data_IF_470114341267
#
_entry.id   IF_470114341267
#
_cell.length_a   1.000
_cell.length_b   1.000
_cell.length_c   1.000
_cell.angle_alpha   90.00
_cell.angle_beta   90.00
_cell.angle_gamma   90.00
#
_symmetry.space_group_name_H-M   'P 1'
#
loop_
_entity.id
_entity.type
_entity.pdbx_description
1 polymer ?
#
# COMPACT_ATOMS: atom_id res chain seq x y z
N UNK A 1 -5.11 -9.91 19.62
CA UNK A 1 -4.56 -8.24 18.78
C UNK A 1 -6.46 -7.69 18.35
N UNK A 2 -6.49 -6.40 18.77
CA UNK A 2 -7.52 -6.03 17.88
C UNK A 2 -7.73 -5.77 16.70
N UNK A 3 -8.87 -6.14 15.99
CA UNK A 3 -8.95 -5.99 14.46
C UNK A 3 -8.14 -4.48 14.04
N UNK A 4 -8.25 -3.50 14.36
CA UNK A 4 -7.67 -2.78 13.77
C UNK A 4 -6.42 -2.68 13.73
N UNK A 5 -5.71 -3.33 14.53
CA UNK A 5 -4.22 -3.32 15.02
C UNK A 5 -4.05 -4.55 13.31
N UNK A 6 -4.72 -5.48 13.57
CA UNK A 6 -4.32 -6.44 12.81
C UNK A 6 -4.80 -5.78 11.28
N UNK A 7 -5.32 -4.79 10.87
CA UNK A 7 -5.91 -4.20 9.67
C UNK A 7 -4.33 -3.17 9.41
N UNK A 8 -3.93 -2.33 10.36
CA UNK A 8 -2.47 -1.63 10.46
C UNK A 8 -1.60 -2.25 10.30
N UNK A 9 -1.62 -3.59 10.44
CA UNK A 9 -0.07 -4.43 10.62
C UNK A 9 -0.39 -5.15 8.63
N UNK A 10 -1.18 -5.25 8.22
CA UNK A 10 -1.75 -5.94 7.02
C UNK A 10 -1.05 -4.73 5.90
N UNK A 11 -1.72 -3.51 6.04
CA UNK A 11 -1.35 -2.28 5.29
C UNK A 11 -0.03 -1.62 5.47
N UNK A 12 0.03 -1.78 6.48
CA UNK A 12 1.79 -1.70 6.62
C UNK A 12 2.81 -2.27 5.95
N UNK A 13 2.75 -3.89 5.92
CA UNK A 13 3.38 -4.92 4.74
C UNK A 13 2.80 -4.71 3.74
N UNK A 14 1.39 -4.36 3.19
CA UNK A 14 0.64 -4.12 1.69
C UNK A 14 1.74 -2.38 1.15
N UNK A 15 1.99 -1.79 2.15
CA UNK A 15 2.42 -0.67 1.77
C UNK A 15 4.36 -1.04 1.83
N UNK A 16 4.85 -1.70 2.29
CA UNK A 16 6.26 -1.88 2.07
C UNK A 16 6.65 -2.52 0.58
N UNK A 17 5.13 -3.62 0.64
CA UNK A 17 5.60 -4.57 -0.21
C UNK A 17 5.05 -3.64 -1.93
N UNK A 18 4.55 -2.70 -1.60
CA UNK A 18 4.30 -1.88 -2.84
C UNK A 18 5.43 -0.98 -3.26
N UNK A 19 5.55 -0.38 -2.00
CA UNK A 19 7.16 0.40 -2.26
C UNK A 19 8.36 -0.02 -3.24
N UNK A 20 8.37 -1.20 -2.35
CA UNK A 20 9.40 -2.30 -3.48
C UNK A 20 9.01 -2.38 -4.72
N UNK A 21 7.82 -3.00 -5.09
CA UNK A 21 7.23 -3.47 -5.96
C UNK A 21 7.64 -2.01 -7.09
N UNK A 22 6.75 -0.78 -6.57
CA UNK A 22 7.38 0.52 -7.24
C UNK A 22 8.53 0.86 -7.79
N UNK A 23 9.80 0.58 -6.99
CA UNK A 23 10.87 0.89 -6.87
C UNK A 23 11.61 -0.32 -8.56
N UNK A 24 11.24 -1.50 -8.39
CA UNK A 24 11.18 -2.73 -8.98
C UNK A 24 10.78 -2.22 -10.49
N UNK A 25 9.47 -1.61 -10.70
CA UNK A 25 9.00 -0.77 -12.35
C UNK A 25 9.36 -0.04 -12.23
N UNK A 26 9.73 0.81 -11.78
CA UNK A 26 11.11 2.42 -11.49
C UNK A 26 11.78 1.78 -12.94
N UNK A 27 12.51 0.88 -11.73
CA UNK A 27 14.18 0.71 -12.42
C UNK A 27 14.31 -0.67 -14.12
N UNK A 28 13.08 -1.40 -13.87
CA UNK A 28 12.87 -2.03 -15.38
C UNK A 28 12.11 -1.22 -16.23
N UNK A 29 11.85 -0.29 -16.34
CA UNK A 29 12.09 0.89 -17.31
C UNK A 29 10.20 0.37 -17.87
N UNK A 30 9.02 0.46 -17.16
CA UNK A 30 8.15 -0.07 -17.12
C UNK A 30 7.59 1.46 -17.67
N UNK A 31 7.85 2.65 -17.07
CA UNK A 31 7.48 3.94 -16.85
C UNK A 31 6.52 3.80 -15.75
N UNK A 32 7.00 5.54 -15.41
CA UNK A 32 6.68 6.19 -14.16
C UNK A 32 5.36 5.91 -13.82
N UNK A 33 4.48 5.63 -14.84
CA UNK A 33 2.42 5.74 -14.63
C UNK A 33 2.69 4.31 -14.35
N UNK A 34 3.25 3.48 -14.41
CA UNK A 34 2.70 1.77 -14.31
C UNK A 34 3.57 2.03 -12.71
N UNK A 35 4.79 2.59 -12.50
CA UNK A 35 5.25 2.32 -11.02
C UNK A 35 4.24 2.84 -9.91
N UNK A 36 3.80 4.32 -9.87
CA UNK A 36 2.56 4.60 -9.95
C UNK A 36 1.25 3.94 -9.42
N UNK A 37 0.45 3.46 -10.61
CA UNK A 37 -0.56 2.80 -10.69
C UNK A 37 -0.76 1.62 -9.77
N UNK A 38 0.21 0.88 -10.16
CA UNK A 38 0.09 -1.00 -9.56
C UNK A 38 -0.14 -0.73 -7.89
N UNK A 39 1.01 0.32 -7.11
CA UNK A 39 0.32 0.29 -5.77
C UNK A 39 -1.41 0.49 -5.63
N UNK A 40 -2.02 1.53 -6.48
CA UNK A 40 -2.92 2.12 -6.12
C UNK A 40 -3.94 0.68 -6.70
N UNK A 41 -4.04 -0.33 -7.57
CA UNK A 41 -4.34 -0.78 -8.21
C UNK A 41 -4.58 -2.36 -6.35
N UNK A 42 -3.34 -2.68 -6.70
CA UNK A 42 -2.96 -3.49 -5.16
C UNK A 42 -4.55 -2.99 -3.90
N UNK A 43 -3.88 -1.73 -3.28
CA UNK A 43 -4.48 -0.78 -2.60
C UNK A 43 -6.11 -1.37 -2.62
N UNK A 44 -6.89 -1.12 -3.77
CA UNK A 44 -8.31 -1.19 -4.36
C UNK A 44 -8.67 -2.59 -4.49
N UNK A 45 -7.75 -4.04 -4.50
CA UNK A 45 -7.92 -5.49 -4.28
C UNK A 45 -8.11 -5.59 -3.18
N UNK A 46 -6.96 -5.12 -2.71
CA UNK A 46 -6.86 -5.59 -0.86
C UNK A 46 -7.81 -5.36 -0.06
N UNK A 47 -8.30 -3.84 -0.61
CA UNK A 47 -9.74 -3.41 0.11
C UNK A 47 -11.06 -4.41 0.06
N UNK A 48 -11.37 -5.04 -1.02
CA UNK A 48 -12.20 -5.66 -1.67
C UNK A 48 -12.35 -6.99 -0.91
N UNK A 49 -11.49 -7.52 -0.38
CA UNK A 49 -10.76 -8.12 0.54
C UNK A 49 -11.66 -8.07 2.12
N UNK A 50 -10.78 -7.09 2.80
CA UNK A 50 -10.81 -7.00 3.58
C UNK A 50 -12.43 -6.13 3.74
N UNK A 51 -13.29 -5.32 3.02
CA UNK A 51 -14.76 -5.12 3.22
C UNK A 51 -15.25 -6.42 3.29
N UNK A 52 -15.20 -7.57 2.14
CA UNK A 52 -15.92 -8.90 2.75
C UNK A 52 -15.27 -9.75 4.19
N UNK A 53 -14.02 -9.35 4.55
CA UNK A 53 -14.09 -9.78 6.06
C UNK A 53 -14.76 -9.13 7.18
N UNK A 54 -14.26 -7.82 7.08
CA UNK A 54 -14.58 -7.34 8.22
C UNK A 54 -16.40 -6.73 8.78
N UNK A 55 -17.38 -7.42 7.22
CA UNK A 55 -18.56 -6.88 7.52
C UNK A 55 -19.31 -5.35 8.37
N UNK A 56 -18.36 -5.00 9.01
CA UNK A 56 -18.41 -3.22 9.64
C UNK A 56 -18.55 -2.45 8.69
N UNK A 57 -19.34 -1.43 8.33
CA UNK A 57 -18.98 0.45 7.93
C UNK A 57 -18.51 1.12 8.74
N UNK A 58 -17.65 1.14 8.40
CA UNK A 58 -16.44 2.58 9.41
C UNK A 58 -15.88 2.68 7.91
N UNK A 59 -16.35 3.76 7.41
CA UNK A 59 -15.74 4.97 6.51
C UNK A 59 -14.13 5.24 7.02
N UNK A 60 -14.11 5.70 8.69
CA UNK A 60 -12.69 5.60 9.12
C UNK A 60 -11.91 4.72 9.13
N UNK A 61 -12.13 3.37 9.07
CA UNK A 61 -11.38 2.19 8.42
C UNK A 61 -10.86 2.72 7.07
N UNK A 62 -11.86 2.36 6.69
CA UNK A 62 -10.80 3.02 4.83
C UNK A 62 -9.93 4.19 4.80
N UNK A 63 -10.37 4.56 5.87
CA UNK A 63 -9.32 6.37 5.69
C UNK A 63 -8.20 6.06 6.16
N UNK A 64 -8.40 5.68 7.70
CA UNK A 64 -7.23 5.37 8.36
C UNK A 64 -5.74 4.20 7.73
N UNK A 65 -6.53 2.61 6.54
CA UNK A 65 -5.68 1.52 6.04
C UNK A 65 -5.17 2.77 4.55
N UNK A 66 -5.93 3.38 4.25
CA UNK A 66 -5.80 4.19 2.95
C UNK A 66 -4.16 5.12 3.21
N UNK A 67 -4.62 6.56 4.37
CA UNK A 67 -3.30 7.20 4.64
C UNK A 67 -2.31 6.22 5.30
N UNK A 68 -1.94 4.82 6.04
CA UNK A 68 -1.34 4.16 6.57
C UNK A 68 -0.78 3.58 5.40
N UNK A 69 -1.64 3.06 4.31
CA UNK A 69 -0.96 2.80 3.25
C UNK A 69 0.01 3.41 2.62
N UNK A 70 -0.25 4.78 2.51
CA UNK A 70 -0.08 5.77 1.44
C UNK A 70 1.27 6.13 2.06
N UNK A 71 1.26 6.77 3.37
CA UNK A 71 2.12 6.90 4.13
C UNK A 71 3.90 5.79 3.70
N UNK A 72 3.29 4.78 4.49
CA UNK A 72 4.28 3.73 4.32
C UNK A 72 4.96 2.96 2.91
N UNK A 73 4.13 3.31 2.05
CA UNK A 73 4.55 3.22 0.42
C UNK A 73 5.35 4.20 0.09
N UNK A 74 4.90 5.45 0.65
CA UNK A 74 5.44 6.56 -0.17
C UNK A 74 7.50 6.58 0.69
N UNK A 75 7.41 6.45 2.02
CA UNK A 75 8.47 6.49 2.89
C UNK A 75 9.44 5.35 1.95
N UNK A 76 8.89 3.96 1.98
CA UNK A 76 9.74 3.07 1.51
C UNK A 76 9.97 3.46 -0.01
N UNK A 77 9.26 3.76 -1.13
CA UNK A 77 9.44 3.92 -2.43
C UNK A 77 10.72 5.20 -2.29
N UNK A 78 10.74 6.15 -1.75
CA UNK A 78 11.61 7.48 -1.44
C UNK A 78 13.08 6.90 -0.72
N UNK A 79 12.59 6.20 0.10
CA UNK A 79 14.14 5.88 0.23
C UNK A 79 14.90 4.61 -0.30
N UNK A 80 13.99 3.84 -1.30
CA UNK A 80 14.62 2.78 -1.73
C UNK A 80 15.25 4.24 -3.24
N UNK A 81 14.51 4.25 -3.54
CA UNK A 81 14.84 5.51 -5.00
C UNK A 81 15.90 6.29 -4.24
N UNK A 82 15.94 7.08 -2.81
CA UNK A 82 17.70 7.55 -2.23
C UNK A 82 18.81 6.80 -2.78
N UNK A 83 18.45 5.16 -1.99
CA UNK A 83 19.66 3.94 -1.52
C UNK A 83 20.16 3.41 -2.33
N UNK A 84 19.59 3.85 -3.91
CA UNK A 84 20.02 3.19 -5.04
C UNK A 84 18.50 2.66 -5.82
N UNK A 85 17.77 3.27 -6.29
CA UNK A 85 17.17 3.65 -7.66
C UNK A 85 18.52 3.53 -8.92
#
# INVERSE_FOLDING_TARGET
>A
MKIEQKIIIAYTILGFCSGFLTNYLFISGLGLIFAIVAPFVIYFVSLLFLVVFVKKKKILLFYNSFVTFLLVWLTIWILLYNLGG
#
